data_IF_448861627502
#
_entry.id   IF_448861627502
#
_cell.length_a   1.000
_cell.length_b   1.000
_cell.length_c   1.000
_cell.angle_alpha   90.00
_cell.angle_beta   90.00
_cell.angle_gamma   90.00
#
_symmetry.space_group_name_H-M   'P 1'
#
loop_
_entity.id
_entity.type
_entity.pdbx_description
1 polymer ?
#
# COMPACT_ATOMS: atom_id res chain seq x y z
N UNK A 1 17.99 5.27 -42.96
CA UNK A 1 16.95 5.98 -42.20
C UNK A 1 16.08 4.46 -41.54
N UNK A 2 15.73 4.13 -40.22
CA UNK A 2 15.28 3.43 -39.74
C UNK A 2 14.22 3.45 -40.05
N UNK A 3 13.25 2.65 -40.56
CA UNK A 3 11.81 2.39 -40.68
C UNK A 3 10.77 2.91 -39.44
N UNK A 4 10.00 3.71 -39.76
CA UNK A 4 9.39 4.22 -38.98
C UNK A 4 8.13 3.16 -38.06
N UNK A 5 8.15 1.68 -38.44
CA UNK A 5 7.72 0.63 -37.74
C UNK A 5 8.61 -0.10 -36.74
N UNK A 6 10.01 0.03 -37.39
CA UNK A 6 11.17 -0.33 -36.09
C UNK A 6 11.34 0.72 -35.19
N UNK A 7 10.77 2.10 -35.56
CA UNK A 7 11.20 2.49 -34.16
C UNK A 7 10.07 3.26 -33.38
N UNK A 8 8.98 2.49 -33.87
CA UNK A 8 7.46 2.59 -32.77
C UNK A 8 7.83 0.96 -32.08
N UNK A 9 8.19 -0.22 -32.56
CA UNK A 9 8.47 -1.30 -31.86
C UNK A 9 9.31 -1.11 -30.89
N UNK A 10 10.46 -0.73 -30.95
CA UNK A 10 11.85 -0.19 -29.93
C UNK A 10 10.93 0.62 -29.01
N UNK A 11 10.64 1.50 -29.26
CA UNK A 11 9.62 2.25 -28.45
C UNK A 11 8.59 1.93 -27.15
N UNK A 12 7.99 0.78 -28.17
CA UNK A 12 7.25 -0.23 -26.48
C UNK A 12 7.65 -1.32 -26.10
N UNK A 13 9.01 -1.66 -26.53
CA UNK A 13 9.67 -3.05 -26.04
C UNK A 13 10.04 -1.89 -25.14
N UNK A 14 10.96 -0.74 -25.24
CA UNK A 14 11.45 0.29 -24.23
C UNK A 14 10.76 0.41 -22.67
N UNK A 15 9.24 0.54 -23.33
CA UNK A 15 8.35 0.88 -22.12
C UNK A 15 7.75 -0.05 -21.34
N UNK A 16 8.15 -1.34 -21.97
CA UNK A 16 7.54 -2.57 -21.37
C UNK A 16 8.59 -3.22 -20.77
N UNK A 17 9.92 -2.89 -21.06
CA UNK A 17 11.06 -2.98 -19.94
C UNK A 17 10.76 -2.28 -19.03
N UNK A 18 10.34 -0.79 -19.44
CA UNK A 18 10.92 0.01 -18.01
C UNK A 18 9.06 -0.11 -16.97
N UNK A 19 8.67 -0.59 -17.54
CA UNK A 19 7.38 -0.84 -16.89
C UNK A 19 7.60 -2.49 -15.77
N UNK A 20 8.30 -3.23 -16.02
CA UNK A 20 8.88 -4.61 -15.49
C UNK A 20 9.60 -4.48 -14.84
N UNK A 21 10.95 -3.50 -14.65
CA UNK A 21 11.98 -2.99 -14.21
C UNK A 21 10.30 -1.98 -12.83
N UNK A 22 10.32 -1.06 -13.19
CA UNK A 22 9.36 -0.47 -12.13
C UNK A 22 8.76 -1.41 -11.20
N UNK A 23 7.73 -2.39 -11.79
CA UNK A 23 7.24 -3.39 -11.14
C UNK A 23 7.95 -4.32 -10.48
N UNK A 24 9.32 -4.78 -10.79
CA UNK A 24 10.13 -5.80 -9.85
C UNK A 24 10.90 -4.14 -8.62
N UNK A 25 11.00 -3.37 -8.93
CA UNK A 25 11.37 -2.23 -7.77
C UNK A 25 10.39 -1.81 -6.70
N UNK A 26 9.36 -1.90 -7.26
CA UNK A 26 8.11 -1.95 -5.87
C UNK A 26 7.65 -3.03 -5.42
N UNK A 27 7.79 -4.00 -5.69
CA UNK A 27 8.09 -5.41 -5.27
C UNK A 27 8.77 -5.89 -3.86
N UNK A 28 10.39 -5.22 -4.69
CA UNK A 28 11.32 -5.34 -3.73
C UNK A 28 11.26 -3.87 -2.50
N UNK A 29 10.65 -3.07 -2.76
CA UNK A 29 10.63 -1.91 -2.32
C UNK A 29 9.30 -2.18 -0.47
N UNK A 30 8.27 -3.06 -0.51
CA UNK A 30 7.65 -3.33 0.83
C UNK A 30 8.83 -4.28 1.47
N UNK A 31 9.41 -5.07 1.24
CA UNK A 31 10.50 -5.27 1.94
C UNK A 31 11.62 -4.86 2.67
N UNK A 32 12.01 -3.67 2.11
CA UNK A 32 13.04 -3.03 2.51
C UNK A 32 12.56 -2.00 3.30
N UNK A 33 11.18 -1.42 2.77
CA UNK A 33 10.32 -0.45 3.92
C UNK A 33 9.62 -1.14 5.24
N UNK A 34 9.34 -2.35 5.32
CA UNK A 34 9.23 -3.54 6.57
C UNK A 34 10.54 -3.55 7.14
N UNK A 35 11.82 -3.71 6.73
CA UNK A 35 12.69 -4.11 7.41
C UNK A 35 13.24 -2.64 8.10
N UNK A 36 12.94 -1.42 6.93
CA UNK A 36 13.38 -0.07 7.73
C UNK A 36 12.54 -0.10 8.93
N UNK A 37 11.03 -0.45 9.12
CA UNK A 37 10.38 0.01 10.07
C UNK A 37 10.55 -0.76 11.60
N UNK A 38 11.75 -1.78 11.20
CA UNK A 38 11.93 -2.34 12.58
C UNK A 38 12.93 -1.88 13.03
N UNK A 39 14.08 -1.02 12.04
CA UNK A 39 14.95 -0.87 12.70
C UNK A 39 15.16 0.72 13.08
N UNK A 40 14.12 1.78 12.23
CA UNK A 40 13.75 3.12 12.85
C UNK A 40 12.13 3.55 12.91
N UNK A 41 11.70 4.15 13.90
CA UNK A 41 10.38 4.60 13.87
C UNK A 41 9.47 4.91 12.66
N UNK A 42 8.52 4.49 12.32
CA UNK A 42 7.65 4.19 10.88
C UNK A 42 8.04 5.82 10.22
N UNK A 43 7.32 7.23 11.45
CA UNK A 43 7.23 8.00 10.93
C UNK A 43 8.95 8.93 10.36
N UNK A 44 9.63 8.33 11.16
CA UNK A 44 11.16 8.96 11.21
C UNK A 44 11.92 8.39 9.87
N UNK A 45 11.29 6.94 9.97
CA UNK A 45 11.83 6.19 8.51
C UNK A 45 11.12 6.88 7.37
N UNK A 46 10.03 7.04 7.52
CA UNK A 46 8.81 7.21 5.94
C UNK A 46 9.28 8.76 6.19
N UNK A 47 9.79 9.96 6.37
CA UNK A 47 10.30 11.16 6.86
C UNK A 47 11.31 10.96 5.86
N UNK A 48 12.48 10.56 6.61
CA UNK A 48 13.82 10.46 6.12
C UNK A 48 13.63 10.16 4.28
N UNK A 49 12.76 9.20 4.19
CA UNK A 49 12.48 8.42 2.61
C UNK A 49 11.62 9.36 1.68
N UNK A 50 11.07 10.57 2.37
CA UNK A 50 10.37 11.32 1.45
C UNK A 50 11.28 12.84 1.08
N UNK A 51 11.75 13.08 2.35
CA UNK A 51 12.84 13.88 2.60
C UNK A 51 14.03 14.04 1.09
N UNK A 52 15.07 12.61 1.15
CA UNK A 52 15.53 12.06 0.21
C UNK A 52 15.05 11.96 -1.04
N UNK A 53 14.00 11.76 -1.29
CA UNK A 53 13.45 11.05 -2.57
C UNK A 53 12.92 12.94 -2.96
N UNK A 54 12.46 13.71 -2.54
CA UNK A 54 12.30 15.02 -2.50
C UNK A 54 13.58 16.07 -3.21
N UNK A 55 14.99 15.88 -2.36
CA UNK A 55 15.77 16.27 -2.71
C UNK A 55 16.00 15.80 -3.95
N UNK A 56 16.38 14.44 -3.97
CA UNK A 56 16.54 13.71 -5.41
C UNK A 56 15.73 14.25 -6.58
N UNK A 57 14.27 14.32 -6.21
CA UNK A 57 13.72 14.43 -7.45
C UNK A 57 13.88 15.89 -7.81
N UNK A 58 14.07 17.22 -6.72
CA UNK A 58 14.21 18.83 -7.18
C UNK A 58 15.04 18.69 -7.69
N UNK A 59 16.60 18.04 -7.52
CA UNK A 59 17.89 17.89 -8.30
C UNK A 59 17.95 17.47 -9.67
N UNK A 60 16.61 16.59 -10.15
CA UNK A 60 16.64 16.02 -11.10
C UNK A 60 16.14 17.08 -12.45
N UNK A 61 14.68 17.67 -11.77
CA UNK A 61 13.78 18.74 -12.00
C UNK A 61 14.89 20.06 -12.45
N UNK A 62 15.75 20.05 -11.33
CA UNK A 62 16.35 21.71 -12.00
C UNK A 62 17.21 21.10 -12.98
N UNK A 63 18.09 20.47 -13.09
CA UNK A 63 19.10 19.50 -14.13
C UNK A 63 18.72 19.56 -15.79
N UNK A 64 16.94 19.39 -15.38
CA UNK A 64 16.28 18.95 -16.80
C UNK A 64 16.22 20.46 -17.29
N UNK A 65 16.26 21.83 -16.30
CA UNK A 65 15.96 22.63 -16.94
C UNK A 65 14.17 23.14 -16.50
N UNK A 66 13.40 21.81 -16.05
CA UNK A 66 12.47 21.74 -16.17
C UNK A 66 11.47 22.29 -14.96
N UNK A 67 9.83 22.04 -14.61
CA UNK A 67 9.69 22.49 -13.59
C UNK A 67 9.04 23.81 -13.35
N UNK A 68 9.23 24.87 -14.10
CA UNK A 68 8.55 26.26 -14.34
C UNK A 68 7.02 26.08 -13.80
N UNK A 69 6.43 26.52 -12.91
CA UNK A 69 5.06 26.44 -12.24
C UNK A 69 5.03 27.84 -12.14
N UNK A 70 3.21 28.29 -12.44
CA UNK A 70 2.49 29.04 -12.01
C UNK A 70 2.28 29.28 -10.25
N UNK A 71 2.05 30.39 -9.57
CA UNK A 71 1.76 29.76 -8.01
C UNK A 71 0.43 29.27 -8.15
N UNK A 72 -0.60 28.97 -8.76
CA UNK A 72 -1.50 28.78 -8.96
C UNK A 72 -1.18 26.95 -8.54
N UNK A 73 -0.57 26.51 -9.48
CA UNK A 73 -0.45 25.21 -10.15
C UNK A 73 0.76 24.74 -8.72
N UNK A 74 1.74 25.86 -7.98
CA UNK A 74 2.30 25.13 -6.58
C UNK A 74 1.04 24.80 -6.07
N UNK A 75 0.30 25.79 -5.78
CA UNK A 75 -1.25 25.33 -4.60
C UNK A 75 -0.99 24.03 -4.74
N UNK A 76 -1.77 23.79 -5.66
CA UNK A 76 -2.37 22.68 -6.36
C UNK A 76 -1.43 21.54 -5.95
N UNK A 77 0.04 21.56 -6.62
CA UNK A 77 0.60 20.53 -6.16
C UNK A 77 0.73 20.37 -4.68
N UNK A 78 0.86 21.34 -4.05
CA UNK A 78 0.94 21.18 -2.42
C UNK A 78 -0.23 19.94 -1.74
N UNK A 79 -1.47 20.80 -2.57
CA UNK A 79 -2.08 20.39 -1.83
C UNK A 79 -3.30 18.78 -2.53
N UNK A 80 -2.56 18.63 -3.50
CA UNK A 80 -2.14 17.42 -4.31
C UNK A 80 -1.05 15.89 -2.93
N UNK A 81 0.04 16.70 -3.48
CA UNK A 81 0.91 15.82 -2.54
C UNK A 81 0.55 16.11 -0.89
N UNK A 82 -0.06 16.94 -0.34
CA UNK A 82 -0.63 16.84 0.82
C UNK A 82 -1.55 15.38 1.20
N UNK A 83 -2.92 15.65 0.51
CA UNK A 83 -3.43 14.84 0.53
C UNK A 83 -3.80 14.00 -0.04
N UNK A 84 -2.93 13.55 -1.30
CA UNK A 84 -3.08 12.37 -1.78
C UNK A 84 -1.69 11.82 -1.63
N UNK A 85 -0.87 11.74 -1.35
CA UNK A 85 0.71 10.94 -1.16
C UNK A 85 0.98 11.29 0.12
N UNK A 86 1.01 12.62 0.76
CA UNK A 86 1.28 12.68 2.14
C UNK A 86 0.31 11.49 3.01
N UNK A 87 -1.27 11.63 3.13
CA UNK A 87 -1.99 11.08 3.61
C UNK A 87 -2.05 9.47 3.50
N UNK A 88 -1.63 8.66 1.98
CA UNK A 88 -1.25 7.21 1.58
C UNK A 88 -0.09 7.13 2.83
N UNK A 89 0.88 7.96 2.50
CA UNK A 89 2.41 7.50 3.02
C UNK A 89 2.29 7.03 4.54
N UNK A 90 1.53 8.33 4.98
CA UNK A 90 0.82 8.02 6.49
C UNK A 90 0.40 6.41 7.02
N UNK A 91 -0.67 6.38 6.19
CA UNK A 91 -1.42 5.16 6.51
C UNK A 91 -0.61 4.10 6.12
N UNK A 92 0.19 3.96 5.00
CA UNK A 92 0.92 2.98 4.42
C UNK A 92 1.80 2.78 5.16
N UNK A 93 2.75 3.53 5.95
CA UNK A 93 4.30 2.95 6.87
C UNK A 93 3.57 2.15 7.99
N UNK A 94 2.42 2.97 8.40
CA UNK A 94 1.63 2.31 9.59
C UNK A 94 1.10 1.01 9.59
N UNK A 95 0.56 0.85 8.43
CA UNK A 95 0.15 -0.46 7.60
C UNK A 95 1.24 -1.51 7.66
N UNK A 96 2.16 -1.53 7.43
CA UNK A 96 3.20 -2.01 6.67
C UNK A 96 4.06 -2.26 8.49
N UNK A 97 3.92 -1.32 9.01
CA UNK A 97 4.70 -1.76 10.39
C UNK A 97 4.17 -3.03 11.13
N UNK A 98 2.94 -2.81 11.25
CA UNK A 98 1.71 -3.26 11.87
C UNK A 98 1.37 -4.81 11.08
N UNK A 99 1.33 -4.94 9.91
CA UNK A 99 1.79 -6.10 8.88
C UNK A 99 2.83 -6.67 8.78
N UNK A 100 2.48 -8.20 7.76
CA UNK A 100 4.05 -8.65 7.25
C UNK A 100 3.70 -7.62 5.78
N UNK A 101 5.01 -7.94 4.88
CA UNK A 101 4.87 -7.16 3.87
C UNK A 101 4.21 -7.80 2.88
N UNK A 102 4.05 -9.12 3.12
CA UNK A 102 3.24 -9.79 1.71
C UNK A 102 1.81 -9.22 2.08
N UNK A 103 1.58 -9.25 3.32
CA UNK A 103 0.14 -8.92 3.18
C UNK A 103 -0.30 -7.14 2.97
N UNK A 104 0.91 -6.58 3.39
CA UNK A 104 0.59 -5.07 2.80
C UNK A 104 0.79 -5.15 0.87
N UNK A 105 1.68 -5.72 0.42
CA UNK A 105 1.71 -5.78 -0.70
C UNK A 105 0.39 -6.02 -1.37
N UNK A 106 -0.59 -7.45 -0.88
CA UNK A 106 -1.57 -7.84 -1.97
C UNK A 106 -2.98 -6.73 -1.44
N UNK A 107 -2.77 -6.14 -0.04
CA UNK A 107 -3.62 -4.86 0.12
C UNK A 107 -3.59 -4.00 -0.94
N UNK A 108 -2.30 -3.48 -1.06
CA UNK A 108 -2.29 -2.44 -2.33
C UNK A 108 -2.15 -3.01 -3.39
N UNK A 109 -2.39 -4.28 -3.90
CA UNK A 109 -2.75 -4.95 -5.24
C UNK A 109 -4.19 -4.86 -5.44
N UNK A 110 -4.87 -4.85 -4.59
CA UNK A 110 -6.39 -4.88 -4.66
C UNK A 110 -6.47 -3.38 -4.70
N UNK A 111 -5.67 -2.46 -4.83
CA UNK A 111 -6.30 -0.60 -4.94
C UNK A 111 -7.00 -0.38 -6.28
N UNK A 112 -7.01 -1.34 -7.55
CA UNK A 112 -8.38 -1.27 -8.49
C UNK A 112 -9.43 -1.42 -8.10
N UNK A 113 -9.57 -2.29 -7.00
CA UNK A 113 -10.82 -2.94 -6.88
C UNK A 113 -11.59 -1.64 -5.84
N UNK A 114 -10.72 -1.03 -4.78
CA UNK A 114 -11.22 0.30 -4.11
C UNK A 114 -11.45 1.02 -4.62
N UNK A 115 -10.81 1.69 -6.31
CA UNK A 115 -11.00 2.46 -7.24
C UNK A 115 -12.44 2.16 -7.65
N UNK A 116 -12.76 1.06 -8.46
CA UNK A 116 -13.56 1.12 -9.13
C UNK A 116 -15.19 1.18 -8.31
N UNK A 117 -15.08 1.02 -7.15
CA UNK A 117 -16.02 1.13 -5.91
C UNK A 117 -16.29 2.40 -5.80
N UNK A 118 -15.17 3.09 -5.67
CA UNK A 118 -15.23 4.66 -5.29
C UNK A 118 -15.54 5.10 -7.01
N UNK A 119 -15.36 4.96 -7.82
CA UNK A 119 -15.93 5.45 -9.28
C UNK A 119 -17.72 5.31 -9.14
N UNK A 120 -17.86 3.92 -8.79
CA UNK A 120 -19.11 3.71 -8.62
C UNK A 120 -20.06 4.62 -8.52
N UNK A 121 -19.23 5.03 -6.83
CA UNK A 121 -20.10 5.85 -6.01
C UNK A 121 -19.84 7.31 -6.42
N UNK A 122 -18.92 8.14 -6.68
CA UNK A 122 -18.88 9.33 -7.17
C UNK A 122 -18.80 9.86 -8.38
N UNK A 123 -18.49 8.83 -9.45
CA UNK A 123 -19.07 9.21 -11.15
C UNK A 123 -20.18 8.75 -11.41
N UNK A 124 -20.76 7.73 -10.78
CA UNK A 124 -22.04 7.15 -11.21
C UNK A 124 -21.73 6.58 -12.58
N UNK A 125 -20.24 6.03 -12.68
CA UNK A 125 -20.02 4.85 -14.05
C UNK A 125 -20.86 3.26 -13.37
N UNK A 126 -21.31 2.79 -13.86
CA UNK A 126 -21.78 1.38 -14.42
C UNK A 126 -20.66 0.88 -14.51
N UNK A 127 -20.37 -0.36 -13.17
CA UNK A 127 -19.05 -1.18 -13.35
C UNK A 127 -19.51 -2.33 -14.30
N UNK A 128 -18.68 -2.80 -14.80
CA UNK A 128 -18.55 -3.96 -15.83
C UNK A 128 -18.61 -5.32 -15.12
N UNK A 129 -19.61 -6.60 -14.86
CA UNK A 129 -19.73 -7.56 -14.43
C UNK A 129 -18.98 -7.99 -13.98
N UNK A 130 -17.47 -8.04 -15.07
CA UNK A 130 -15.86 -8.77 -14.73
C UNK A 130 -15.19 -8.18 -13.72
N UNK A 131 -15.35 -6.65 -13.65
CA UNK A 131 -15.01 -5.58 -13.02
C UNK A 131 -15.13 -6.04 -11.15
N UNK A 132 -16.59 -6.32 -11.11
CA UNK A 132 -17.39 -6.70 -9.87
C UNK A 132 -16.50 -8.02 -9.46
N UNK A 133 -16.65 -8.89 -10.40
CA UNK A 133 -15.81 -10.36 -10.05
C UNK A 133 -14.68 -10.09 -9.08
N UNK A 134 -13.61 -8.95 -9.89
CA UNK A 134 -11.94 -8.81 -9.48
C UNK A 134 -12.02 -8.32 -8.52
N UNK A 135 -13.03 -7.22 -8.01
CA UNK A 135 -13.13 -6.63 -6.63
C UNK A 135 -13.66 -7.13 -5.84
N UNK A 136 -14.42 -8.54 -5.87
CA UNK A 136 -15.11 -9.59 -4.68
C UNK A 136 -13.81 -10.66 -4.51
N UNK A 137 -13.14 -10.39 -5.61
CA UNK A 137 -12.20 -11.96 -5.53
C UNK A 137 -10.98 -11.13 -4.80
N UNK A 138 -10.57 -9.73 -4.84
CA UNK A 138 -9.80 -9.25 -4.21
C UNK A 138 -10.07 -8.89 -2.68
N UNK A 139 -11.18 -8.66 -2.50
CA UNK A 139 -11.55 -8.48 -0.73
C UNK A 139 -12.11 -9.98 -0.15
N UNK A 140 -12.03 -11.06 -0.99
CA UNK A 140 -11.83 -12.04 -0.57
C UNK A 140 -10.54 -12.70 0.11
N UNK A 141 -9.61 -12.19 -1.19
CA UNK A 141 -8.00 -12.27 -1.11
C UNK A 141 -7.53 -11.75 0.16
N UNK A 142 -7.57 -10.74 0.54
CA UNK A 142 -7.95 -9.99 1.55
C UNK A 142 -8.42 -10.27 3.18
N UNK A 143 -9.07 -10.52 3.08
CA UNK A 143 -10.22 -11.42 4.71
C UNK A 143 -9.01 -12.36 4.91
N UNK A 144 -8.91 -13.23 3.50
CA UNK A 144 -8.21 -14.52 3.95
C UNK A 144 -6.71 -14.60 4.47
N UNK A 145 -6.52 -13.43 3.85
CA UNK A 145 -5.18 -13.24 4.56
C UNK A 145 -5.10 -12.59 5.97
N UNK A 146 -5.55 -11.86 6.48
CA UNK A 146 -6.15 -11.02 7.65
C UNK A 146 -6.01 -11.79 8.48
N UNK A 147 -6.13 -13.01 8.69
CA UNK A 147 -6.52 -14.30 9.45
C UNK A 147 -8.06 -14.07 9.99
N UNK A 148 -9.01 -13.65 9.66
CA UNK A 148 -10.08 -13.59 9.57
C UNK A 148 -11.16 -14.32 8.57
N UNK A 149 -10.46 -16.18 9.41
CA UNK A 149 -11.35 -17.14 8.96
C UNK A 149 -12.14 -16.76 8.81
N UNK A 150 -13.67 -17.44 7.87
CA UNK A 150 -14.95 -17.56 7.70
C UNK A 150 -15.05 -17.99 9.39
N UNK A 151 -14.79 -18.98 10.10
CA UNK A 151 -14.75 -19.51 11.54
C UNK A 151 -15.07 -18.16 12.35
N UNK A 152 -14.06 -17.52 12.03
CA UNK A 152 -13.97 -16.07 13.03
C UNK A 152 -15.13 -15.44 13.27
N UNK A 153 -15.23 -15.08 11.76
CA UNK A 153 -16.78 -14.07 11.81
C UNK A 153 -17.92 -14.90 12.25
N UNK A 154 -18.18 -15.74 12.31
CA UNK A 154 -19.10 -17.01 12.53
C UNK A 154 -19.17 -16.81 14.34
N UNK A 155 -17.55 -16.60 14.65
CA UNK A 155 -17.40 -17.12 16.16
C UNK A 155 -18.08 -15.38 16.60
N UNK A 156 -17.81 -14.34 15.96
CA UNK A 156 -18.32 -13.08 16.42
C UNK A 156 -20.19 -13.19 16.62
N UNK A 157 -20.51 -13.45 15.51
CA UNK A 157 -22.12 -13.98 15.29
C UNK A 157 -22.59 -14.91 16.52
N UNK A 158 -21.99 -16.16 16.75
CA UNK A 158 -22.15 -16.59 18.01
C UNK A 158 -21.63 -16.40 19.31
N UNK A 159 -21.25 -14.86 19.34
CA UNK A 159 -20.74 -14.48 20.47
C UNK A 159 -21.82 -14.59 21.43
N UNK A 160 -22.06 -15.64 22.75
CA UNK A 160 -22.75 -15.75 23.86
C UNK A 160 -21.98 -14.69 25.12
N UNK A 161 -22.52 -13.79 25.34
CA UNK A 161 -21.37 -12.72 26.74
C UNK A 161 -21.57 -13.55 27.89
N UNK A 162 -23.06 -14.38 27.98
CA UNK A 162 -23.21 -14.79 29.37
C UNK A 162 -21.91 -16.30 29.78
N UNK A 163 -21.58 -17.17 28.56
CA UNK A 163 -20.91 -18.25 28.85
C UNK A 163 -19.55 -18.07 28.04
N UNK A 164 -18.64 -17.77 28.79
CA UNK A 164 -16.93 -17.24 28.17
C UNK A 164 -16.07 -18.96 28.42
N UNK A 165 -16.32 -19.97 27.04
CA UNK A 165 -15.61 -21.12 27.02
C UNK A 165 -14.42 -20.76 26.27
N UNK A 166 -13.27 -20.10 26.52
CA UNK A 166 -12.01 -20.24 25.94
C UNK A 166 -11.01 -21.24 26.36
N UNK A 167 -10.67 -22.05 25.49
CA UNK A 167 -10.20 -22.74 25.64
C UNK A 167 -8.28 -22.86 25.66
N UNK A 168 -7.80 -21.54 25.85
CA UNK A 168 -6.52 -20.88 26.18
C UNK A 168 -6.69 -19.80 26.87
N UNK A 169 -7.42 -19.84 28.18
CA UNK A 169 -7.43 -19.09 29.04
C UNK A 169 -5.79 -18.82 30.08
N UNK A 170 -5.31 -19.90 30.14
CA UNK A 170 -3.86 -20.12 30.66
C UNK A 170 -2.68 -19.79 29.98
N UNK A 171 -2.50 -19.64 28.87
CA UNK A 171 -1.50 -19.26 28.15
C UNK A 171 -1.37 -17.80 28.17
N UNK A 172 -2.32 -17.06 27.83
CA UNK A 172 -2.81 -15.41 28.03
C UNK A 172 -2.49 -14.68 29.64
N UNK A 173 -2.76 -15.53 30.54
CA UNK A 173 -2.01 -15.42 32.24
C UNK A 173 -0.19 -16.06 32.42
N UNK A 174 -0.26 -16.62 31.78
CA UNK A 174 1.40 -17.07 31.68
C UNK A 174 2.55 -16.24 30.77
N UNK A 175 1.53 -15.69 29.69
CA UNK A 175 2.36 -14.54 28.97
C UNK A 175 2.39 -13.03 29.81
N UNK A 176 1.76 -12.48 30.21
CA UNK A 176 1.65 -11.45 30.79
C UNK A 176 2.40 -11.19 32.05
N UNK A 177 3.48 -12.30 32.33
CA UNK A 177 3.74 -12.12 34.01
C UNK A 177 5.39 -12.56 34.08
N UNK A 178 5.83 -13.03 32.72
CA UNK A 178 7.38 -13.27 32.14
C UNK A 178 8.56 -11.70 32.09
N UNK A 179 7.80 -10.62 31.63
CA UNK A 179 8.30 -9.87 30.57
C UNK A 179 9.08 -8.70 31.74
N UNK A 180 8.92 -8.69 33.26
CA UNK A 180 9.65 -7.66 34.22
C UNK A 180 11.04 -8.15 35.49
N UNK A 181 11.24 -9.44 34.97
CA UNK A 181 12.31 -9.53 35.91
C UNK A 181 14.33 -10.05 35.14
N UNK A 182 14.17 -9.24 33.50
CA UNK A 182 15.49 -9.09 33.42
C UNK A 182 15.75 -7.93 32.80
N UNK A 183 15.19 -7.21 33.57
CA UNK A 183 16.56 -5.61 33.58
C UNK A 183 16.26 -5.32 35.43
#
# INVERSE_FOLDING_TARGET
MPDAKTRAHREVVVTELLLIASAVIWGCNFTVNKYGTQVLDPLVYTTIRMVSGTIAMMAFVMARGQGKTTPSEKFQLVKLGLIGHGAYQLFFIYGLSRTRAGTASLVIASSPAFMAIIMRIFHNERLAPRALIGVVMSILGIVSMLGMSPTRILYLWSFDPAAPHWLDRDRFILSAGHGSMLL
#
